data_IF_403718030201
#
_entry.id   IF_403718030201
#
_cell.length_a   1.000
_cell.length_b   1.000
_cell.length_c   1.000
_cell.angle_alpha   90.00
_cell.angle_beta   90.00
_cell.angle_gamma   90.00
#
_symmetry.space_group_name_H-M   'P 1'
#
loop_
_entity.id
_entity.type
_entity.pdbx_description
1 polymer ?
#
# COMPACT_ATOMS: atom_id res chain seq x y z
N UNK A 1 -14.77 18.23 -9.85
CA UNK A 1 -13.26 18.77 -9.40
C UNK A 1 -13.32 18.54 -8.13
N UNK A 2 -11.71 18.70 -7.62
CA UNK A 2 -11.89 18.93 -6.21
C UNK A 2 -10.12 19.77 -6.10
N UNK A 3 -10.16 21.06 -5.71
CA UNK A 3 -8.63 21.50 -5.59
C UNK A 3 -9.06 22.57 -3.86
N UNK A 4 -7.72 22.83 -3.71
CA UNK A 4 -7.60 23.54 -2.36
C UNK A 4 -8.55 24.51 -2.74
N UNK A 5 -8.95 25.38 -1.95
CA UNK A 5 -9.88 26.74 -2.17
C UNK A 5 -8.99 27.89 -2.59
N UNK A 6 -7.73 28.12 -2.14
CA UNK A 6 -7.02 29.23 -2.34
C UNK A 6 -6.16 28.82 -4.26
N UNK A 7 -6.26 27.53 -4.70
CA UNK A 7 -6.17 27.33 -6.11
C UNK A 7 -7.04 27.66 -6.90
N UNK A 8 -8.34 27.58 -6.42
CA UNK A 8 -9.64 27.72 -7.02
C UNK A 8 -9.59 29.43 -7.32
N UNK A 9 -9.51 30.12 -6.29
CA UNK A 9 -8.90 31.86 -6.57
C UNK A 9 -8.07 32.28 -8.01
N UNK A 10 -6.99 31.71 -7.59
CA UNK A 10 -6.05 31.63 -8.97
C UNK A 10 -5.91 31.06 -9.89
N UNK A 11 -6.79 29.82 -9.89
CA UNK A 11 -6.83 29.34 -11.70
C UNK A 11 -8.36 28.84 -12.22
N UNK A 12 -9.43 29.56 -11.69
CA UNK A 12 -10.56 29.92 -12.15
C UNK A 12 -11.14 31.60 -11.77
N UNK A 13 -11.16 32.46 -13.44
CA UNK A 13 -11.62 33.67 -13.50
C UNK A 13 -12.56 34.00 -13.01
N UNK A 14 -13.32 34.18 -11.88
CA UNK A 14 -14.42 34.54 -11.46
C UNK A 14 -15.06 35.71 -11.68
N UNK A 15 -14.18 36.51 -12.61
CA UNK A 15 -14.88 37.93 -13.08
C UNK A 15 -15.58 37.74 -14.21
N UNK A 16 -15.68 36.52 -14.62
CA UNK A 16 -16.09 36.00 -15.89
C UNK A 16 -17.70 35.13 -15.49
N UNK A 17 -17.73 34.63 -14.16
CA UNK A 17 -18.78 33.83 -13.45
C UNK A 17 -19.99 34.70 -13.06
N UNK A 18 -21.43 34.68 -13.98
CA UNK A 18 -22.52 35.13 -13.62
C UNK A 18 -23.34 34.81 -12.40
N UNK A 19 -23.25 35.40 -11.28
CA UNK A 19 -23.98 34.99 -10.39
C UNK A 19 -26.01 34.37 -10.76
N UNK A 20 -26.37 33.35 -10.73
CA UNK A 20 -27.75 32.56 -10.91
C UNK A 20 -28.01 32.10 -9.84
N UNK A 21 -29.77 32.52 -9.59
CA UNK A 21 -30.28 31.99 -8.64
C UNK A 21 -30.22 30.24 -8.74
N UNK A 22 -30.21 29.54 -7.68
CA UNK A 22 -29.93 28.12 -7.45
C UNK A 22 -31.09 27.44 -8.28
N UNK A 23 -31.26 27.17 -8.82
CA UNK A 23 -32.34 25.59 -9.48
C UNK A 23 -32.34 24.92 -8.61
N UNK A 24 -33.28 24.62 -8.33
CA UNK A 24 -33.45 22.92 -7.56
C UNK A 24 -32.90 22.03 -7.89
N UNK A 25 -33.48 21.69 -9.22
CA UNK A 25 -33.11 20.91 -10.32
C UNK A 25 -31.34 20.49 -9.99
N UNK A 26 -30.73 21.74 -10.35
CA UNK A 26 -29.24 21.54 -10.27
C UNK A 26 -28.70 21.33 -8.89
N UNK A 27 -29.13 21.77 -8.13
CA UNK A 27 -28.54 21.76 -6.59
C UNK A 27 -28.97 20.19 -6.44
N UNK A 28 -29.92 19.55 -6.55
CA UNK A 28 -30.47 18.60 -6.58
C UNK A 28 -29.64 17.47 -6.98
N UNK A 29 -29.08 17.38 -8.47
CA UNK A 29 -28.47 16.82 -9.30
C UNK A 29 -26.89 16.98 -8.58
N UNK A 30 -26.20 18.38 -8.91
CA UNK A 30 -24.09 18.54 -7.85
C UNK A 30 -24.69 17.80 -6.24
N UNK A 31 -25.81 17.24 -5.75
CA UNK A 31 -25.53 16.79 -4.41
C UNK A 31 -25.74 15.71 -4.76
N UNK A 32 -26.50 14.79 -5.97
CA UNK A 32 -26.37 13.53 -6.13
C UNK A 32 -24.75 13.29 -6.62
N UNK A 33 -24.40 13.58 -7.75
CA UNK A 33 -22.59 14.02 -8.09
C UNK A 33 -21.52 14.25 -6.80
N UNK A 34 -21.89 15.00 -5.92
CA UNK A 34 -21.13 14.60 -4.72
C UNK A 34 -20.67 13.62 -3.98
N UNK A 35 -22.22 12.89 -3.85
CA UNK A 35 -22.68 11.82 -2.94
C UNK A 35 -22.08 11.03 -4.23
N UNK A 36 -21.87 10.41 -4.98
CA UNK A 36 -20.90 9.80 -5.90
C UNK A 36 -19.72 9.89 -6.18
N UNK A 37 -18.82 10.86 -5.88
CA UNK A 37 -18.04 11.43 -6.22
C UNK A 37 -16.89 11.30 -5.22
N UNK A 38 -17.85 12.45 -4.14
CA UNK A 38 -17.14 12.36 -3.04
C UNK A 38 -16.22 11.42 -1.91
N UNK A 39 -16.66 10.12 -1.87
CA UNK A 39 -16.36 8.86 -1.42
C UNK A 39 -14.61 8.54 -2.12
N UNK A 40 -14.63 8.28 -3.49
CA UNK A 40 -13.87 7.97 -3.77
C UNK A 40 -12.10 8.60 -3.88
N UNK A 41 -11.89 10.17 -3.21
CA UNK A 41 -10.83 10.43 -2.93
C UNK A 41 -10.57 11.17 -1.82
N UNK A 42 -9.16 11.63 -1.20
CA UNK A 42 -9.15 12.43 -0.01
C UNK A 42 -10.52 12.35 1.24
N UNK A 43 -10.37 11.24 1.45
CA UNK A 43 -11.22 10.54 3.00
C UNK A 43 -10.12 9.95 3.25
N UNK A 44 -10.47 9.90 4.89
CA UNK A 44 -9.97 9.52 5.99
C UNK A 44 -10.70 8.33 6.74
N UNK A 45 -10.17 7.40 6.94
CA UNK A 45 -10.90 5.71 7.87
C UNK A 45 -10.29 6.19 8.83
N UNK A 46 -11.36 7.03 10.06
CA UNK A 46 -10.86 7.14 11.33
C UNK A 46 -11.35 6.13 12.27
N UNK A 47 -11.50 4.65 11.95
CA UNK A 47 -11.84 3.74 12.69
C UNK A 47 -12.69 3.94 14.17
N UNK A 48 -11.26 4.31 15.31
CA UNK A 48 -11.22 4.10 16.26
C UNK A 48 -12.09 5.32 16.96
N UNK A 49 -12.10 6.04 16.26
CA UNK A 49 -12.68 7.99 16.36
C UNK A 49 -13.43 8.25 16.47
N UNK A 50 -14.35 7.33 15.12
CA UNK A 50 -15.20 8.18 14.04
C UNK A 50 -15.86 7.13 13.47
N UNK A 51 -17.13 6.91 13.17
CA UNK A 51 -17.91 5.97 12.10
C UNK A 51 -18.14 6.45 11.39
N UNK A 52 -18.03 8.44 11.05
CA UNK A 52 -18.57 8.76 9.47
C UNK A 52 -16.95 9.23 9.08
N UNK A 53 -17.54 9.25 7.85
CA UNK A 53 -16.20 9.66 6.47
C UNK A 53 -16.14 11.25 6.84
N UNK A 54 -14.68 11.13 6.91
CA UNK A 54 -14.05 12.10 7.08
C UNK A 54 -13.54 12.70 5.88
N UNK A 55 -13.37 14.12 5.21
CA UNK A 55 -12.82 15.01 4.52
C UNK A 55 -11.97 15.54 4.48
N UNK A 56 -10.37 15.28 3.94
CA UNK A 56 -9.73 16.60 3.89
C UNK A 56 -9.54 17.34 2.61
N UNK A 57 -8.97 18.37 2.91
CA UNK A 57 -8.71 19.51 2.09
C UNK A 57 -7.66 18.91 1.27
N UNK A 58 -7.20 18.96 -0.20
CA UNK A 58 -6.40 18.73 -0.82
C UNK A 58 -4.79 19.81 -0.67
N UNK A 59 -3.91 19.15 -0.45
CA UNK A 59 -2.54 20.53 -0.19
C UNK A 59 -2.82 21.55 -1.04
N UNK A 60 -2.43 22.52 -0.96
CA UNK A 60 -1.97 23.74 -1.94
C UNK A 60 -1.53 23.24 -2.99
N UNK A 61 -1.79 22.93 -4.55
CA UNK A 61 -1.09 22.71 -5.96
C UNK A 61 -1.97 20.94 -5.93
N UNK A 62 -2.47 20.80 -4.93
CA UNK A 62 -3.37 19.57 -5.65
C UNK A 62 -4.13 19.25 -6.35
N UNK A 63 -4.58 18.81 -7.45
CA UNK A 63 -5.87 18.78 -8.44
C UNK A 63 -6.26 17.43 -8.41
N UNK A 64 -7.51 17.22 -8.56
CA UNK A 64 -8.21 16.06 -8.75
C UNK A 64 -9.65 16.20 -9.96
N UNK A 65 -9.61 15.51 -11.45
CA UNK A 65 -10.77 15.99 -11.95
C UNK A 65 -11.17 14.39 -12.36
N UNK A 66 -12.14 14.09 -12.37
CA UNK A 66 -13.14 13.12 -13.18
C UNK A 66 -13.61 13.47 -14.26
N UNK A 67 -13.02 13.09 -15.27
CA UNK A 67 -13.77 13.08 -16.54
C UNK A 67 -14.56 12.37 -17.42
N UNK A 68 -15.68 12.35 -17.75
CA UNK A 68 -16.49 11.48 -18.44
C UNK A 68 -16.89 11.33 -19.69
N UNK A 69 -16.00 10.33 -20.05
CA UNK A 69 -16.05 9.99 -21.81
C UNK A 69 -17.01 9.23 -22.68
N UNK A 70 -17.49 9.32 -23.47
CA UNK A 70 -18.44 8.55 -24.15
C UNK A 70 -18.06 7.19 -24.47
N UNK A 71 -16.17 7.02 -24.87
CA UNK A 71 -15.60 6.27 -25.45
C UNK A 71 -14.94 5.28 -23.90
N UNK A 72 -14.29 6.13 -23.40
CA UNK A 72 -13.36 5.21 -22.23
C UNK A 72 -13.85 4.89 -20.73
N UNK A 73 -15.32 5.39 -20.91
CA UNK A 73 -15.83 5.63 -19.53
C UNK A 73 -15.26 7.05 -18.39
N UNK A 74 -15.19 6.78 -16.81
CA UNK A 74 -14.85 8.11 -16.58
C UNK A 74 -13.28 7.91 -16.18
N UNK A 75 -12.48 8.56 -16.22
CA UNK A 75 -10.94 9.44 -16.26
C UNK A 75 -10.88 9.65 -15.02
N UNK A 76 -10.12 9.15 -13.73
CA UNK A 76 -9.57 10.10 -13.24
C UNK A 76 -8.16 10.87 -13.17
N UNK A 77 -8.02 12.48 -13.33
CA UNK A 77 -6.63 13.10 -13.17
C UNK A 77 -6.56 13.58 -11.95
N UNK A 78 -4.86 13.01 -11.45
CA UNK A 78 -4.42 13.43 -10.70
C UNK A 78 -3.12 14.04 -10.54
N UNK A 79 -3.34 15.08 -9.88
CA UNK A 79 -2.20 15.85 -9.35
C UNK A 79 -1.95 15.95 -8.32
N UNK A 80 -1.08 15.38 -7.61
CA UNK A 80 -0.96 15.58 -6.13
C UNK A 80 1.34 15.79 -5.53
N UNK A 81 1.43 16.60 -5.24
CA UNK A 81 2.58 16.93 -5.25
C UNK A 81 3.34 16.00 -3.93
N UNK A 82 4.49 15.46 -3.66
CA UNK A 82 5.25 15.14 -2.59
C UNK A 82 6.15 13.77 -3.79
N UNK A 83 5.45 13.72 -5.01
CA UNK A 83 5.96 12.38 -5.32
C UNK A 83 6.66 12.73 -6.50
N UNK A 84 7.71 11.88 -7.02
CA UNK A 84 8.80 11.77 -8.34
C UNK A 84 8.03 12.31 -9.71
N UNK A 85 6.34 11.52 -9.92
CA UNK A 85 5.74 11.43 -10.74
C UNK A 85 4.62 11.86 -10.18
N UNK A 86 4.35 13.49 -9.98
CA UNK A 86 3.17 14.03 -9.58
C UNK A 86 1.69 14.11 -10.47
N UNK A 87 1.60 13.88 -11.52
CA UNK A 87 0.85 13.39 -12.45
C UNK A 87 0.63 12.44 -13.03
N UNK A 88 -0.78 11.83 -12.68
CA UNK A 88 -1.37 10.78 -13.07
C UNK A 88 -2.73 10.60 -13.50
N UNK A 89 -3.18 9.82 -14.74
CA UNK A 89 -4.13 9.92 -15.25
C UNK A 89 -4.59 8.22 -15.23
N UNK A 90 -5.67 7.83 -14.51
CA UNK A 90 -5.94 5.99 -14.07
C UNK A 90 -7.57 6.20 -14.52
N UNK A 91 -7.54 5.39 -14.72
CA UNK A 91 -9.17 4.65 -15.03
C UNK A 91 -9.56 3.65 -13.80
N UNK A 92 -10.40 4.29 -12.62
CA UNK A 92 -11.00 3.27 -11.68
C UNK A 92 -11.89 2.18 -11.97
N UNK A 93 -12.17 2.20 -13.00
CA UNK A 93 -13.58 1.19 -13.37
C UNK A 93 -12.60 -0.36 -13.27
N UNK A 94 -11.55 -0.05 -14.02
CA UNK A 94 -9.96 -0.92 -14.90
C UNK A 94 -9.46 -1.28 -13.95
N UNK A 95 -8.86 -0.36 -12.50
CA UNK A 95 -7.69 -0.26 -12.00
C UNK A 95 -6.50 -0.01 -12.64
N UNK A 96 -6.56 0.73 -13.05
CA UNK A 96 -5.16 0.69 -14.47
C UNK A 96 -5.04 1.98 -14.23
N UNK A 97 -3.13 2.35 -14.00
CA UNK A 97 -2.78 3.34 -14.76
C UNK A 97 -2.75 3.61 -16.21
N UNK A 98 -2.93 4.81 -16.78
CA UNK A 98 -2.89 5.24 -18.27
C UNK A 98 -1.75 5.85 -18.52
N UNK A 99 -1.26 6.89 -17.94
CA UNK A 99 -0.02 7.75 -17.70
C UNK A 99 -0.08 7.91 -16.29
N UNK A 100 1.51 7.82 -16.33
CA UNK A 100 1.89 8.89 -14.98
C UNK A 100 3.38 9.40 -15.38
N UNK A 101 3.66 10.92 -14.96
CA UNK A 101 4.62 11.57 -15.11
C UNK A 101 5.18 12.77 -14.32
N UNK A 102 6.27 13.26 -14.38
CA UNK A 102 5.97 14.15 -13.45
C UNK A 102 5.75 16.02 -14.23
N UNK A 103 5.31 16.84 -13.08
CA UNK A 103 5.07 18.00 -13.94
C UNK A 103 6.24 18.72 -14.17
N UNK A 104 5.98 20.46 -14.79
CA UNK A 104 7.64 20.88 -15.45
C UNK A 104 7.36 21.86 -13.98
N UNK A 105 6.95 21.55 -12.79
CA UNK A 105 7.13 22.45 -11.67
C UNK A 105 8.23 21.50 -10.58
N UNK A 106 7.59 20.15 -10.78
CA UNK A 106 8.53 19.14 -10.15
C UNK A 106 9.68 18.83 -10.08
N UNK A 107 9.97 18.82 -12.02
CA UNK A 107 11.28 18.71 -12.71
C UNK A 107 12.12 19.86 -12.56
N UNK A 108 11.82 21.30 -12.45
CA UNK A 108 12.15 22.40 -11.99
C UNK A 108 12.78 22.43 -11.08
N UNK A 109 12.36 21.58 -9.76
CA UNK A 109 12.54 21.74 -8.52
C UNK A 109 14.02 20.40 -8.10
N UNK A 110 13.62 19.17 -8.89
CA UNK A 110 14.32 18.07 -8.83
C UNK A 110 15.37 17.74 -9.95
N UNK A 111 15.17 18.70 -11.04
CA UNK A 111 16.29 18.50 -11.98
C UNK A 111 16.03 17.49 -12.75
N UNK A 112 17.18 17.49 -14.06
CA UNK A 112 16.42 16.27 -14.73
C UNK A 112 17.00 14.93 -14.35
N UNK A 113 17.91 14.78 -13.64
CA UNK A 113 17.90 13.58 -12.73
C UNK A 113 17.09 13.01 -11.46
N UNK A 114 16.49 11.59 -11.53
CA UNK A 114 15.98 10.86 -10.36
C UNK A 114 16.84 10.38 -9.28
N UNK A 115 16.83 10.74 -8.17
CA UNK A 115 16.85 9.41 -7.14
C UNK A 115 15.64 9.19 -6.36
N UNK A 116 15.36 8.00 -6.23
CA UNK A 116 14.54 7.66 -4.99
C UNK A 116 14.78 8.18 -3.58
N UNK A 117 16.48 8.24 -3.33
CA UNK A 117 16.59 8.72 -2.27
C UNK A 117 16.24 10.26 -1.94
N UNK A 118 16.04 11.07 -3.10
CA UNK A 118 16.41 12.56 -2.22
C UNK A 118 15.21 12.70 -2.02
N UNK A 119 13.91 11.91 -1.82
CA UNK A 119 12.35 12.34 -1.55
C UNK A 119 12.26 11.31 -0.24
N UNK A 120 13.07 11.02 0.35
CA UNK A 120 12.95 9.96 1.76
C UNK A 120 13.02 10.72 3.13
N UNK A 121 11.98 10.87 3.57
CA UNK A 121 11.83 11.25 4.85
C UNK A 121 12.08 10.49 5.99
N UNK A 122 12.33 9.52 5.98
CA UNK A 122 13.03 8.51 6.65
C UNK A 122 13.68 7.24 5.75
N UNK A 123 14.38 6.48 6.36
CA UNK A 123 15.13 5.32 5.92
C UNK A 123 14.61 4.00 6.55
N UNK A 124 14.52 2.80 6.57
CA UNK A 124 14.09 1.58 7.20
C UNK A 124 15.33 0.75 7.45
N UNK A 125 15.77 0.43 8.42
CA UNK A 125 16.74 -0.18 8.72
C UNK A 125 16.82 -1.75 8.70
N UNK A 126 15.22 -2.04 9.38
CA UNK A 126 15.41 -3.62 9.73
C UNK A 126 13.83 -3.91 10.32
N UNK A 127 13.17 -4.70 9.77
CA UNK A 127 12.05 -5.42 9.65
C UNK A 127 11.94 -7.20 10.47
N UNK A 128 11.19 -6.86 11.48
CA UNK A 128 10.64 -8.03 12.29
C UNK A 128 8.76 -8.51 11.71
N UNK A 129 9.17 -9.52 11.51
CA UNK A 129 7.41 -9.59 10.55
C UNK A 129 7.17 -11.03 11.22
N UNK A 130 6.21 -10.89 12.07
CA UNK A 130 5.16 -11.70 12.72
C UNK A 130 3.87 -12.29 12.00
N UNK A 131 4.06 -13.29 11.12
CA UNK A 131 2.39 -13.16 10.44
C UNK A 131 1.56 -14.57 10.05
N UNK A 132 0.32 -14.73 10.37
CA UNK A 132 -0.18 -16.32 10.60
C UNK A 132 -1.24 -15.78 8.92
N UNK A 133 -0.96 -16.95 8.57
CA UNK A 133 -1.79 -17.02 6.86
C UNK A 133 -3.12 -18.14 7.05
N UNK A 134 -4.10 -17.59 6.59
CA UNK A 134 -4.90 -18.98 6.33
C UNK A 134 -5.08 -18.85 4.71
N UNK A 135 -4.19 -19.51 4.03
CA UNK A 135 -4.64 -19.65 2.51
C UNK A 135 -6.49 -20.28 2.16
N UNK A 136 -6.84 -20.95 2.91
CA UNK A 136 -8.15 -21.46 2.56
C UNK A 136 -8.94 -20.09 2.06
N UNK A 137 -9.37 -19.16 3.39
CA UNK A 137 -9.93 -18.07 3.63
C UNK A 137 -9.13 -16.80 2.53
N UNK A 138 -7.93 -16.75 2.31
CA UNK A 138 -7.36 -15.86 1.68
C UNK A 138 -6.90 -14.74 2.58
N UNK A 139 -6.54 -15.21 3.92
CA UNK A 139 -6.40 -14.11 5.34
C UNK A 139 -5.27 -13.79 5.79
N UNK A 140 -5.08 -12.97 6.16
CA UNK A 140 -3.88 -12.64 7.17
C UNK A 140 -3.55 -11.83 8.19
N UNK A 141 -3.19 -12.18 9.29
CA UNK A 141 -3.01 -11.74 10.30
C UNK A 141 -1.24 -11.59 10.51
N UNK A 142 -1.40 -9.63 10.83
CA UNK A 142 0.05 -9.70 10.50
C UNK A 142 0.32 -8.61 12.39
N UNK A 143 1.86 -8.72 12.75
CA UNK A 143 2.68 -7.83 13.47
C UNK A 143 4.07 -7.84 13.06
N UNK A 144 3.86 -6.11 12.40
CA UNK A 144 5.40 -6.03 12.41
C UNK A 144 6.17 -4.83 12.86
N UNK A 145 7.23 -5.24 13.63
CA UNK A 145 8.31 -4.46 13.90
C UNK A 145 9.06 -3.81 13.36
N UNK A 146 9.53 -2.38 12.98
CA UNK A 146 9.97 -2.16 12.16
C UNK A 146 10.63 -0.79 12.73
N UNK A 147 12.31 -0.77 12.54
CA UNK A 147 13.09 0.03 13.17
C UNK A 147 13.11 1.18 12.09
N UNK A 148 13.25 2.33 11.92
CA UNK A 148 13.61 3.63 11.01
C UNK A 148 14.39 4.39 11.70
N UNK A 149 14.85 5.20 10.62
CA UNK A 149 15.89 6.17 10.72
C UNK A 149 15.41 7.41 10.33
N UNK A 150 15.40 8.60 10.97
CA UNK A 150 14.70 10.21 9.94
C UNK A 150 15.35 10.58 9.29
N UNK A 151 15.30 11.24 8.07
CA UNK A 151 16.21 11.38 7.20
C UNK A 151 15.85 13.10 7.21
N UNK A 152 14.85 13.32 7.15
CA UNK A 152 13.90 14.91 7.41
C UNK A 152 14.63 15.18 8.54
N UNK A 153 14.96 16.49 8.32
CA UNK A 153 15.30 18.13 9.01
C UNK A 153 14.30 17.57 10.31
N UNK A 154 13.45 17.71 10.07
CA UNK A 154 11.73 17.15 11.10
C UNK A 154 10.49 16.39 10.84
N UNK A 155 10.35 15.50 11.10
CA UNK A 155 8.96 14.85 10.76
C UNK A 155 8.16 14.45 11.83
N UNK A 156 7.74 15.54 11.50
CA UNK A 156 5.56 15.04 12.43
C UNK A 156 5.02 13.52 11.96
N UNK A 157 5.42 13.05 10.75
CA UNK A 157 4.54 12.52 10.17
C UNK A 157 5.31 11.46 9.56
N UNK A 158 4.72 10.18 9.41
CA UNK A 158 5.73 8.65 8.68
C UNK A 158 4.43 7.93 8.30
N UNK A 159 4.75 8.21 6.63
CA UNK A 159 4.03 7.50 5.77
C UNK A 159 4.47 6.10 5.31
N UNK A 160 3.50 5.23 5.73
CA UNK A 160 4.05 3.49 5.54
C UNK A 160 3.02 3.52 4.30
N UNK A 161 3.60 1.97 3.18
CA UNK A 161 2.81 1.75 2.45
C UNK A 161 2.02 0.24 3.09
N UNK A 162 0.69 0.58 3.08
CA UNK A 162 0.18 -1.70 3.65
C UNK A 162 -1.14 -1.54 2.78
N UNK A 163 -1.01 -3.04 2.23
CA UNK A 163 -2.33 -2.77 1.46
C UNK A 163 -3.89 -3.07 1.97
N UNK A 164 -4.72 -2.06 1.18
CA UNK A 164 -5.92 -1.15 1.31
C UNK A 164 -6.76 -2.22 2.30
N UNK A 165 -7.19 -3.64 1.86
CA UNK A 165 -7.39 -4.48 2.72
C UNK A 165 -7.44 -4.72 4.01
N UNK A 166 -6.00 -4.84 4.43
CA UNK A 166 -5.45 -4.90 5.67
C UNK A 166 -6.13 -3.84 6.78
N UNK A 167 -7.07 -4.50 7.64
CA UNK A 167 -7.29 -3.60 8.72
C UNK A 167 -5.88 -3.00 9.57
N UNK A 168 -5.97 -2.03 9.81
CA UNK A 168 -4.49 -2.00 10.98
C UNK A 168 -5.08 -1.46 12.48
N UNK A 169 -4.81 -2.21 13.33
CA UNK A 169 -6.03 -2.35 14.16
C UNK A 169 -4.93 -1.40 15.89
N UNK A 170 -3.89 -1.43 15.66
CA UNK A 170 -2.52 -0.67 16.41
C UNK A 170 -1.31 -0.21 15.80
N UNK A 171 -0.74 0.91 16.21
CA UNK A 171 0.46 1.43 16.05
C UNK A 171 0.86 2.02 17.27
N UNK A 172 1.82 1.40 17.26
CA UNK A 172 2.70 1.97 19.30
C UNK A 172 4.47 1.98 18.91
N UNK A 173 4.76 2.73 19.21
CA UNK A 173 5.98 2.97 19.81
C UNK A 173 6.74 2.85 21.30
N UNK A 174 8.19 2.20 21.47
CA UNK A 174 8.62 2.48 22.27
C UNK A 174 9.02 3.38 22.94
N UNK A 175 9.20 4.81 22.47
CA UNK A 175 8.98 5.74 23.42
C UNK A 175 8.21 6.89 23.16
N UNK A 176 7.11 6.82 22.07
CA UNK A 176 5.48 7.68 22.50
C UNK A 176 4.40 6.75 22.54
N UNK A 177 4.24 5.37 23.04
CA UNK A 177 3.34 4.63 23.45
C UNK A 177 2.58 4.61 22.49
N UNK A 178 1.34 4.77 22.28
CA UNK A 178 -0.13 4.34 21.13
C UNK A 178 0.45 5.67 20.50
N UNK A 179 0.28 5.31 19.01
CA UNK A 179 0.14 6.18 17.69
C UNK A 179 -1.12 6.74 17.69
N UNK A 180 -1.30 7.63 16.99
CA UNK A 180 -2.47 8.17 16.45
C UNK A 180 -2.48 7.90 14.99
N UNK A 181 -2.94 6.80 13.95
CA UNK A 181 -2.81 6.78 12.29
C UNK A 181 -3.93 6.83 12.14
N UNK A 182 -4.20 6.96 10.54
CA UNK A 182 -4.66 7.07 9.22
C UNK A 182 -4.85 6.48 8.43
N UNK A 183 -5.86 5.97 7.60
CA UNK A 183 -5.70 5.26 6.22
C UNK A 183 -6.61 6.14 5.52
N UNK A 184 -6.10 6.39 4.61
CA UNK A 184 -5.97 6.79 2.98
C UNK A 184 -7.42 5.51 2.64
N UNK A 185 -8.61 6.15 2.47
CA UNK A 185 -9.40 4.99 1.19
C UNK A 185 -9.27 5.27 0.09
N UNK A 186 -8.89 3.51 -0.40
CA UNK A 186 -9.28 3.54 -1.78
C UNK A 186 -7.46 3.43 -2.55
N UNK A 187 -6.95 3.56 -1.04
CA UNK A 187 -5.27 4.26 -0.97
C UNK A 187 -4.35 2.74 -0.30
N UNK A 188 -2.94 2.49 -0.78
CA UNK A 188 -2.14 1.96 0.37
C UNK A 188 -1.47 2.61 1.32
N UNK A 189 -1.89 3.94 1.73
CA UNK A 189 -1.12 4.98 2.39
C UNK A 189 -1.92 4.15 3.81
N UNK A 190 -0.68 4.28 4.91
CA UNK A 190 -0.82 4.29 6.48
C UNK A 190 -0.20 5.29 6.43
N UNK A 191 -0.30 6.17 7.40
CA UNK A 191 0.06 7.42 8.14
C UNK A 191 0.18 7.79 9.08
N UNK A 192 0.87 7.50 9.81
CA UNK A 192 1.08 8.03 11.68
C UNK A 192 1.90 9.00 11.99
N UNK A 193 1.00 9.67 13.14
CA UNK A 193 1.25 11.10 13.13
C UNK A 193 2.78 11.10 14.86
N UNK A 194 3.53 11.63 14.68
CA UNK A 194 4.25 10.99 15.92
C UNK A 194 3.88 12.45 16.65
N UNK A 195 3.71 12.25 17.86
CA UNK A 195 3.15 13.53 18.99
C UNK A 195 4.40 15.24 19.20
N UNK A 196 5.53 14.29 18.40
CA UNK A 196 6.40 15.53 18.32
C UNK A 196 7.05 15.21 16.90
N UNK A 197 7.77 16.38 16.61
CA UNK A 197 8.29 16.41 15.28
C UNK A 197 10.03 15.57 16.09
N UNK A 198 9.90 14.48 15.37
CA UNK A 198 11.59 13.46 15.15
C UNK A 198 12.67 14.00 14.47
N UNK A 199 13.84 14.24 14.90
CA UNK A 199 14.79 15.67 13.93
C UNK A 199 15.34 14.38 12.89
N UNK A 200 16.14 15.03 12.70
CA UNK A 200 17.12 14.16 11.46
C UNK A 200 18.02 13.27 12.36
N UNK A 201 18.54 11.65 11.75
CA UNK A 201 19.08 11.09 12.28
C UNK A 201 18.25 10.20 13.88
N UNK A 202 17.43 10.50 13.98
CA UNK A 202 16.63 10.13 15.18
C UNK A 202 16.05 8.92 14.69
N UNK A 203 16.50 7.75 15.86
CA UNK A 203 15.94 5.93 15.90
C UNK A 203 14.61 6.18 16.35
N UNK A 204 13.57 5.42 15.22
CA UNK A 204 12.33 5.37 16.39
C UNK A 204 11.69 3.97 15.53
N UNK A 205 11.09 2.96 16.50
CA UNK A 205 10.66 1.91 16.74
C UNK A 205 9.19 1.63 16.55
N UNK A 206 8.59 1.11 15.73
CA UNK A 206 7.11 1.11 15.30
C UNK A 206 6.34 0.01 15.43
N UNK A 207 5.73 -0.65 16.46
CA UNK A 207 4.95 -1.89 16.20
C UNK A 207 4.18 -1.50 15.63
N UNK A 208 3.41 -2.19 14.44
CA UNK A 208 2.08 -2.03 13.76
C UNK A 208 1.44 -4.14 13.64
N UNK A 209 0.45 -3.49 14.32
CA UNK A 209 -0.71 -5.32 13.79
C UNK A 209 -1.65 -4.43 13.12
N UNK A 210 -2.02 -5.71 12.22
CA UNK A 210 -2.87 -5.55 11.12
C UNK A 210 -3.40 -6.77 11.09
N UNK A 211 -4.72 -6.84 10.14
CA UNK A 211 -4.99 -8.23 9.99
C UNK A 211 -6.26 -7.83 8.63
N UNK A 212 -6.42 -8.96 7.76
CA UNK A 212 -7.36 -8.78 6.70
C UNK A 212 -7.65 -9.65 5.82
N UNK A 213 -8.51 -9.42 4.66
CA UNK A 213 -8.60 -10.41 3.27
C UNK A 213 -7.73 -9.98 2.34
N UNK A 214 -6.59 -10.93 2.11
CA UNK A 214 -5.61 -10.40 1.01
C UNK A 214 -5.79 -11.47 -0.05
N UNK A 215 -6.10 -11.33 -1.45
CA UNK A 215 -5.99 -12.50 -2.59
C UNK A 215 -4.56 -12.84 -2.72
N UNK A 216 -4.46 -13.82 -3.35
CA UNK A 216 -3.19 -14.45 -3.70
C UNK A 216 -3.12 -13.79 -4.95
N UNK A 217 -1.90 -13.37 -5.37
CA UNK A 217 -1.16 -13.00 -6.55
C UNK A 217 -1.54 -13.97 -8.01
N UNK A 218 -1.99 -14.09 -8.88
CA UNK A 218 -1.39 -14.66 -9.55
C UNK A 218 0.04 -14.81 -10.38
N UNK A 219 0.76 -15.85 -10.51
CA UNK A 219 1.43 -15.88 -11.17
C UNK A 219 1.81 -15.42 -12.69
N UNK A 220 2.00 -14.23 -12.81
CA UNK A 220 2.12 -13.98 -14.03
C UNK A 220 3.25 -14.76 -15.15
N UNK A 221 2.70 -15.69 -16.14
CA UNK A 221 3.72 -16.57 -16.53
C UNK A 221 4.07 -15.53 -17.62
N UNK A 222 5.46 -15.05 -17.46
CA UNK A 222 6.18 -14.70 -18.44
C UNK A 222 6.38 -15.67 -19.70
N UNK A 223 5.88 -16.65 -20.25
CA UNK A 223 5.91 -17.59 -21.26
C UNK A 223 6.61 -16.69 -22.69
N UNK A 224 7.65 -16.70 -22.92
CA UNK A 224 7.80 -16.46 -23.74
C UNK A 224 6.82 -16.95 -25.35
N UNK A 225 5.96 -16.42 -25.71
CA UNK A 225 5.26 -17.07 -26.97
C UNK A 225 6.42 -17.33 -27.99
N UNK A 226 7.45 -18.64 -27.99
CA UNK A 226 7.25 -18.88 -29.30
C UNK A 226 6.25 -19.41 -29.72
N UNK A 227 6.17 -19.07 -31.15
CA UNK A 227 4.44 -19.11 -32.08
C UNK A 227 4.89 -20.75 -32.26
N UNK A 228 4.27 -21.51 -31.69
CA UNK A 228 3.70 -22.54 -31.69
C UNK A 228 3.21 -22.75 -33.31
N UNK A 229 4.09 -23.27 -33.97
CA UNK A 229 3.65 -24.21 -34.94
C UNK A 229 2.65 -25.56 -34.95
N UNK A 230 1.70 -25.38 -35.54
CA UNK A 230 1.11 -26.59 -35.73
C UNK A 230 1.38 -27.85 -35.38
N UNK A 231 1.03 -28.56 -34.13
CA UNK A 231 1.14 -30.18 -34.19
C UNK A 231 0.68 -30.18 -32.59
N UNK A 232 -0.51 -31.39 -32.04
CA UNK A 232 -0.70 -31.54 -31.19
C UNK A 232 -1.66 -30.96 -29.97
N UNK A 233 -3.26 -31.61 -30.35
CA UNK A 233 -4.02 -31.34 -28.99
C UNK A 233 -3.75 -32.63 -27.93
N UNK A 234 -3.21 -32.68 -26.81
CA UNK A 234 -2.73 -33.22 -26.03
C UNK A 234 -1.98 -32.26 -24.93
N UNK A 235 -1.87 -31.32 -25.08
CA UNK A 235 -0.94 -30.00 -24.29
C UNK A 235 -2.12 -29.75 -23.05
N UNK A 236 -2.84 -29.87 -23.49
CA UNK A 236 -3.93 -29.05 -22.07
C UNK A 236 -3.95 -29.68 -20.92
N UNK A 237 -3.59 -30.97 -20.58
CA UNK A 237 -2.75 -31.06 -19.28
C UNK A 237 -1.73 -30.57 -18.50
N UNK A 238 -0.97 -29.48 -19.05
CA UNK A 238 0.27 -28.87 -18.43
C UNK A 238 -0.11 -28.23 -17.57
N UNK A 239 -0.27 -28.93 -16.06
CA UNK A 239 0.43 -28.88 -14.31
C UNK A 239 -1.12 -27.77 -14.23
N UNK A 240 -2.43 -27.98 -13.76
CA UNK A 240 -2.76 -27.43 -12.70
C UNK A 240 -2.22 -27.00 -11.75
N UNK A 241 -1.00 -26.08 -11.24
CA UNK A 241 -0.18 -25.76 -10.72
C UNK A 241 -1.48 -25.79 -9.32
N UNK A 242 -0.74 -26.57 -8.17
CA UNK A 242 -1.91 -26.88 -6.53
C UNK A 242 -1.83 -25.19 -6.06
N UNK A 243 -3.07 -24.75 -6.03
CA UNK A 243 -3.50 -23.42 -5.28
C UNK A 243 -2.31 -22.75 -4.04
N UNK A 244 -1.88 -21.57 -4.78
CA UNK A 244 -0.75 -21.51 -3.76
C UNK A 244 -1.06 -19.85 -3.33
N UNK A 245 -0.31 -19.74 -2.06
CA UNK A 245 -0.91 -18.52 -1.63
C UNK A 245 0.20 -17.44 -1.89
N UNK A 246 0.32 -17.14 -2.56
CA UNK A 246 1.53 -15.98 -3.24
C UNK A 246 1.28 -14.41 -2.26
N UNK A 247 2.29 -13.81 -1.84
CA UNK A 247 2.53 -12.95 -1.38
C UNK A 247 3.70 -11.97 -1.38
N UNK A 248 3.64 -11.13 -2.47
CA UNK A 248 5.10 -10.67 -3.12
C UNK A 248 4.61 -8.74 -2.96
N UNK A 249 6.16 -8.04 -3.37
CA UNK A 249 5.96 -6.64 -3.67
C UNK A 249 4.53 -5.83 -4.20
N UNK A 250 4.30 -6.45 -4.66
CA UNK A 250 3.14 -5.86 -5.46
C UNK A 250 1.69 -5.85 -4.51
N UNK A 251 1.82 -7.09 -3.87
CA UNK A 251 0.62 -7.06 -2.62
C UNK A 251 1.38 -6.22 -1.29
N UNK A 252 1.14 -5.12 -0.83
CA UNK A 252 1.97 -4.78 0.48
C UNK A 252 1.04 -5.46 1.55
N UNK A 253 1.81 -6.39 1.68
CA UNK A 253 0.92 -7.42 2.68
C UNK A 253 1.48 -7.27 4.34
N UNK A 254 2.35 -6.42 4.48
CA UNK A 254 3.00 -5.68 5.46
C UNK A 254 3.86 -4.29 5.38
N UNK A 255 3.97 -3.31 6.29
CA UNK A 255 4.20 -1.88 6.57
C UNK A 255 5.24 -1.94 5.95
N UNK A 256 5.22 -1.38 4.85
CA UNK A 256 6.66 -1.07 3.34
C UNK A 256 7.28 0.39 3.31
N UNK A 257 8.23 0.92 2.82
CA UNK A 257 7.99 1.94 2.71
C UNK A 257 7.70 2.87 1.26
N UNK A 258 7.07 3.71 1.38
CA UNK A 258 6.73 4.38 0.16
C UNK A 258 7.53 4.27 -1.27
N UNK A 259 8.98 4.25 -0.82
CA UNK A 259 9.81 4.59 -1.78
C UNK A 259 10.72 2.90 -1.33
N UNK A 260 10.78 2.40 -2.58
CA UNK A 260 11.44 1.22 -2.06
C UNK A 260 12.96 0.92 -1.98
N UNK A 261 13.41 0.50 -0.72
CA UNK A 261 14.87 0.27 0.09
C UNK A 261 15.06 -0.95 0.19
N UNK A 262 16.49 -1.40 0.87
CA UNK A 262 17.06 -2.17 1.10
C UNK A 262 16.90 -2.37 2.11
N UNK A 263 16.74 -3.42 3.39
CA UNK A 263 15.91 -3.57 5.00
C UNK A 263 16.84 -5.21 5.00
N UNK A 264 17.56 -5.37 6.21
CA UNK A 264 17.05 -6.79 6.28
C UNK A 264 15.53 -7.17 7.07
N UNK A 265 15.70 -8.56 7.47
CA UNK A 265 14.42 -8.98 8.18
C UNK A 265 14.49 -10.28 8.68
N UNK A 266 13.75 -10.18 9.77
CA UNK A 266 13.49 -12.03 10.11
C UNK A 266 11.83 -12.19 9.88
N UNK A 267 11.49 -12.78 9.18
CA UNK A 267 9.90 -13.34 9.13
C UNK A 267 9.98 -14.39 9.59
N UNK A 268 9.11 -14.30 10.38
CA UNK A 268 7.92 -15.75 10.68
C UNK A 268 6.74 -15.67 9.95
N UNK A 269 6.34 -16.64 9.80
CA UNK A 269 5.09 -17.27 9.08
C UNK A 269 5.29 -18.32 10.02
N UNK A 270 3.07 -18.41 10.13
CA UNK A 270 2.44 -19.37 10.82
C UNK A 270 1.45 -19.77 9.61
N UNK A 271 1.01 -21.20 9.45
CA UNK A 271 0.31 -21.76 8.48
C UNK A 271 -0.57 -22.89 9.08
N UNK A 272 -1.21 -23.61 8.66
CA UNK A 272 -2.23 -24.16 8.95
C UNK A 272 -1.18 -25.93 8.78
N UNK A 273 -1.59 -26.42 9.60
CA UNK A 273 -0.68 -28.30 9.45
C UNK A 273 -0.83 -28.75 8.14
N UNK A 274 -1.73 -28.43 7.07
CA UNK A 274 -1.43 -29.28 5.51
C UNK A 274 -0.93 -28.06 5.12
N UNK A 275 0.14 -27.32 5.36
CA UNK A 275 0.75 -26.21 4.43
C UNK A 275 2.10 -26.40 5.14
N UNK A 276 2.90 -26.19 4.01
CA UNK A 276 4.34 -25.34 4.26
C UNK A 276 4.27 -24.25 3.72
N UNK A 277 5.52 -23.07 3.75
CA UNK A 277 5.65 -21.84 3.43
C UNK A 277 7.03 -22.02 3.00
N UNK A 278 7.21 -21.05 2.15
CA UNK A 278 8.75 -20.69 1.50
C UNK A 278 8.77 -19.09 1.47
N UNK A 279 10.04 -18.18 2.24
CA UNK A 279 9.89 -16.83 2.17
C UNK A 279 10.96 -16.69 1.65
N UNK A 280 11.07 -15.34 1.55
CA UNK A 280 12.34 -14.09 1.37
C UNK A 280 13.63 -14.41 2.47
N UNK A 281 14.50 -14.96 2.19
CA UNK A 281 15.66 -15.22 3.45
C UNK A 281 15.88 -16.73 3.37
N UNK A 282 17.00 -16.85 4.62
CA UNK A 282 17.32 -18.28 4.79
C UNK A 282 16.33 -18.86 5.68
N UNK A 283 15.99 -20.39 5.79
CA UNK A 283 15.29 -21.15 6.85
C UNK A 283 15.93 -21.29 8.26
N UNK A 284 15.80 -20.67 8.91
CA UNK A 284 16.51 -20.74 10.26
C UNK A 284 15.57 -22.27 10.88
N UNK A 285 16.04 -23.33 11.18
CA UNK A 285 15.56 -24.14 11.96
C UNK A 285 15.21 -23.80 13.34
N UNK A 286 14.34 -24.56 13.74
CA UNK A 286 14.20 -24.87 15.53
C UNK A 286 13.65 -23.83 16.72
N UNK A 287 13.33 -22.57 15.58
CA UNK A 287 12.25 -21.34 16.14
C UNK A 287 11.31 -21.58 16.58
N UNK A 288 10.70 -22.52 17.33
CA UNK A 288 9.21 -22.63 17.77
C UNK A 288 9.50 -21.65 19.56
N UNK A 289 8.47 -20.44 18.86
CA UNK A 289 8.76 -19.91 20.30
C UNK A 289 8.01 -20.48 21.60
N UNK A 290 8.20 -19.96 22.44
CA UNK A 290 7.30 -20.30 23.93
C UNK A 290 6.08 -19.99 23.23
N UNK A 291 5.68 -19.14 22.95
CA UNK A 291 4.28 -17.78 22.44
C UNK A 291 3.50 -18.86 21.72
N UNK A 292 3.94 -20.06 20.45
CA UNK A 292 3.45 -21.19 20.00
C UNK A 292 2.97 -22.20 20.58
N UNK A 293 3.66 -22.42 22.17
CA UNK A 293 3.46 -23.22 22.90
C UNK A 293 1.86 -22.91 23.81
N UNK A 294 2.03 -21.87 24.02
CA UNK A 294 0.96 -20.77 24.66
C UNK A 294 -0.24 -20.50 24.26
N UNK A 295 -0.08 -19.97 22.87
CA UNK A 295 -0.85 -19.89 21.86
C UNK A 295 -1.94 -20.93 21.06
N UNK A 296 -1.38 -21.83 21.50
CA UNK A 296 -3.06 -23.17 21.19
C UNK A 296 -2.97 -23.34 19.60
N UNK A 297 -3.02 -22.32 18.67
CA UNK A 297 -2.83 -22.27 17.35
C UNK A 297 -2.52 -23.37 16.47
N UNK A 298 -2.91 -24.78 16.24
CA UNK A 298 -2.76 -25.48 15.03
C UNK A 298 -1.84 -25.27 14.44
N UNK A 299 -0.97 -25.55 13.99
CA UNK A 299 -0.15 -24.89 12.48
C UNK A 299 1.67 -24.95 12.73
N UNK A 300 2.20 -24.70 12.17
CA UNK A 300 3.36 -25.00 11.79
C UNK A 300 3.99 -23.44 11.21
N UNK A 301 4.96 -23.00 12.56
CA UNK A 301 5.55 -21.44 12.45
C UNK A 301 6.84 -22.19 11.72
N UNK A 302 7.26 -21.04 10.35
CA UNK A 302 8.97 -20.80 9.87
C UNK A 302 9.33 -19.98 10.48
N UNK A 303 10.71 -19.55 10.51
CA UNK A 303 11.19 -18.21 10.61
C UNK A 303 12.20 -18.31 9.41
N UNK A 304 12.22 -17.34 8.44
CA UNK A 304 13.27 -17.22 7.84
C UNK A 304 13.94 -15.67 7.88
N UNK A 305 15.28 -15.51 7.77
CA UNK A 305 16.02 -13.90 8.07
C UNK A 305 17.05 -14.13 6.61
N UNK A 306 16.46 -12.76 6.42
CA UNK A 306 17.33 -12.10 5.25
C UNK A 306 18.65 -11.25 6.00
N UNK A 307 19.75 -11.88 6.16
CA UNK A 307 20.38 -11.13 7.15
C UNK A 307 21.43 -10.27 6.04
N UNK A 308 21.23 -10.12 4.73
CA UNK A 308 21.60 -9.56 3.82
C UNK A 308 20.59 -8.59 3.43
N UNK A 309 20.69 -7.47 2.66
CA UNK A 309 19.77 -6.40 2.90
C UNK A 309 19.01 -6.64 1.82
N UNK A 310 17.35 -7.01 1.38
CA UNK A 310 16.60 -7.13 0.86
C UNK A 310 15.86 -5.85 0.22
N UNK A 311 15.53 -5.96 -1.12
CA UNK A 311 13.87 -5.00 -1.67
C UNK A 311 13.17 -4.82 -0.97
N UNK A 312 12.68 -6.42 -1.20
CA UNK A 312 11.32 -6.84 -1.32
C UNK A 312 11.27 -8.01 -0.68
N UNK A 313 9.94 -8.39 0.06
CA UNK A 313 10.09 -9.31 0.79
C UNK A 313 8.67 -10.17 0.20
N UNK A 314 8.86 -11.65 0.18
CA UNK A 314 7.65 -12.75 -0.81
C UNK A 314 7.55 -13.93 0.30
N UNK A 315 6.22 -14.03 0.15
CA UNK A 315 6.03 -16.01 1.00
C UNK A 315 5.17 -16.28 0.15
N UNK A 316 5.36 -17.58 0.12
CA UNK A 316 4.67 -18.34 -0.54
C UNK A 316 4.19 -19.40 0.26
N UNK A 317 2.76 -19.84 0.35
CA UNK A 317 2.32 -20.95 0.84
C UNK A 317 1.32 -22.33 0.11
N UNK A 318 1.72 -23.49 0.44
CA UNK A 318 0.92 -24.32 -0.70
C UNK A 318 1.68 -25.52 -0.04
N UNK A 319 0.94 -26.76 -0.70
CA UNK A 319 1.01 -28.14 0.39
C UNK A 319 2.85 -28.62 -0.16
N UNK A 320 3.92 -27.80 0.60
CA UNK A 320 5.10 -28.11 0.24
C UNK A 320 5.55 -29.04 0.96
N UNK A 321 6.23 -30.22 0.63
CA UNK A 321 6.92 -31.21 1.10
C UNK A 321 8.62 -30.64 1.03
N UNK A 322 9.38 -31.21 2.34
CA UNK A 322 10.56 -30.44 2.17
C UNK A 322 11.61 -32.35 1.76
N UNK A 323 12.38 -32.00 0.57
CA UNK A 323 12.99 -32.45 -0.22
C UNK A 323 14.15 -32.91 0.67
N UNK A 324 14.57 -33.69 1.03
CA UNK A 324 15.62 -34.23 1.97
C UNK A 324 16.93 -33.97 0.56
N UNK A 325 17.94 -33.20 0.66
CA UNK A 325 19.32 -33.77 -0.05
C UNK A 325 19.75 -34.87 0.54
#
# INVERSE_FOLDING_TARGET
>A
MRMHPADFETRVDVSGLRRMPADLRQVKRAQEVFAIEAPKSFNIDLRDLSRETWYILPQTGDFLGEIRTNKFGTLTYSRSGGNAEDVTLFDRARKRAISLYASPSTLAARGPTYNEDDLRSYDVIDYNIDTVLYPDRQFIEGKTHLTLRIQADAAATLTLRLAEPLAVTSVVSNEFGRLLFFRIRNDDSLIVNLPVSAQRGATIALDIAYSGRLPSQALDRETVAVEAQDEDTDTDMLAKSEPNFLLSSRAAWYPQNVITDYARARIRVTVPEAYGCVASGQLSPGDISLRDAASGSGGHSYVFNANQPVRYFAVVVSRLTRVSD
#
